data_IF_300137667994
#
_entry.id   IF_300137667994
#
_cell.length_a   1.000
_cell.length_b   1.000
_cell.length_c   1.000
_cell.angle_alpha   90.00
_cell.angle_beta   90.00
_cell.angle_gamma   90.00
#
_symmetry.space_group_name_H-M   'P 1'
#
loop_
_entity.id
_entity.type
_entity.pdbx_description
1 polymer ?
#
# COMPACT_ATOMS: atom_id res chain seq x y z
N UNK A 1 -1.63 -16.59 11.60
CA UNK A 1 -1.19 -15.61 10.91
C UNK A 1 -1.97 -14.60 10.55
N UNK A 2 -1.81 -13.08 10.22
CA UNK A 2 -2.24 -11.93 10.32
C UNK A 2 -3.02 -11.62 9.12
N UNK A 3 -4.12 -11.90 8.44
CA UNK A 3 -4.95 -11.40 7.57
C UNK A 3 -5.15 -9.71 7.89
N UNK A 4 -4.56 -9.06 6.49
CA UNK A 4 -4.85 -7.65 5.78
C UNK A 4 -6.37 -8.15 5.98
N UNK A 5 -6.87 -6.21 6.63
CA UNK A 5 -8.38 -6.06 6.79
C UNK A 5 -8.70 -5.14 5.81
N UNK A 6 -9.49 -4.96 5.20
CA UNK A 6 -9.98 -3.52 4.26
C UNK A 6 -10.53 -2.69 5.61
N UNK A 7 -10.10 -1.83 5.66
CA UNK A 7 -11.29 -1.23 6.76
C UNK A 7 -11.76 -0.46 6.73
N UNK A 8 -12.34 -0.09 5.54
CA UNK A 8 -13.38 0.51 4.88
C UNK A 8 -14.76 -0.40 4.88
N UNK A 9 -14.29 -1.44 4.07
CA UNK A 9 -14.63 -2.88 3.96
C UNK A 9 -15.57 -3.00 5.24
N UNK A 10 -14.59 -3.67 6.19
CA UNK A 10 -15.26 -3.80 7.70
C UNK A 10 -15.91 -2.55 8.38
N UNK A 11 -15.99 -1.23 8.07
CA UNK A 11 -16.43 0.15 8.55
C UNK A 11 -17.92 -0.09 7.61
N UNK A 12 -18.20 -0.73 6.31
CA UNK A 12 -19.28 -0.26 6.16
C UNK A 12 -20.05 -1.90 6.51
N UNK A 13 -19.64 -2.73 6.53
CA UNK A 13 -20.04 -4.14 7.46
C UNK A 13 -20.79 -3.72 8.65
N UNK A 14 -19.97 -3.13 9.45
CA UNK A 14 -20.68 -2.51 10.83
C UNK A 14 -21.64 -1.83 10.68
N UNK A 15 -21.82 -0.89 9.98
CA UNK A 15 -22.59 0.39 9.46
C UNK A 15 -24.41 -0.78 9.13
N UNK A 16 -24.27 -1.55 8.74
CA UNK A 16 -25.16 -3.05 8.24
C UNK A 16 -25.67 -3.90 9.36
N UNK A 17 -24.80 -3.86 10.29
CA UNK A 17 -25.21 -4.86 11.42
C UNK A 17 -26.70 -5.27 11.75
N UNK A 18 -27.06 -3.67 11.91
CA UNK A 18 -28.83 -3.34 13.04
C UNK A 18 -29.31 -4.00 11.82
N UNK A 19 -31.05 -4.05 12.41
CA UNK A 19 -31.99 -4.42 11.20
C UNK A 19 -32.26 -2.87 11.54
N UNK A 20 -31.88 -1.63 10.96
CA UNK A 20 -32.37 -0.17 11.04
C UNK A 20 -31.66 0.68 10.69
N UNK A 21 -32.60 1.76 10.01
CA UNK A 21 -31.65 2.89 9.06
C UNK A 21 -30.50 3.78 9.59
N UNK A 22 -30.68 3.69 11.03
CA UNK A 22 -29.45 4.24 11.85
C UNK A 22 -28.90 3.82 12.51
N UNK A 23 -27.58 4.34 12.27
CA UNK A 23 -26.40 3.89 13.31
C UNK A 23 -26.47 3.92 14.74
N UNK A 24 -26.21 3.07 15.51
CA UNK A 24 -26.47 2.43 16.97
C UNK A 24 -24.92 3.25 17.64
N UNK A 25 -25.28 3.61 18.99
CA UNK A 25 -24.27 3.59 19.59
C UNK A 25 -22.69 3.22 19.59
N UNK A 26 -23.50 1.49 19.74
CA UNK A 26 -22.19 0.72 19.79
C UNK A 26 -21.18 0.86 18.01
N UNK A 27 -22.22 0.68 17.10
CA UNK A 27 -21.88 0.56 16.09
C UNK A 27 -20.73 1.92 15.57
N UNK A 28 -21.13 3.11 16.15
CA UNK A 28 -20.24 4.05 16.18
C UNK A 28 -19.00 4.01 16.93
N UNK A 29 -18.69 3.12 18.23
CA UNK A 29 -17.64 2.74 19.19
C UNK A 29 -16.93 1.55 18.13
N UNK A 30 -17.42 0.79 17.62
CA UNK A 30 -16.79 -0.18 16.56
C UNK A 30 -15.96 0.91 15.64
N UNK A 31 -16.81 1.70 14.82
CA UNK A 31 -16.02 2.49 13.73
C UNK A 31 -15.22 3.04 14.15
N UNK A 32 -15.23 3.55 15.37
CA UNK A 32 -13.96 4.41 16.25
C UNK A 32 -13.05 3.86 16.36
N UNK A 33 -13.35 2.52 16.82
CA UNK A 33 -11.85 1.59 17.42
C UNK A 33 -11.05 1.25 16.20
N UNK A 34 -12.57 1.30 15.23
CA UNK A 34 -11.28 1.13 13.66
C UNK A 34 -10.64 2.09 13.23
N UNK A 35 -10.82 3.25 12.92
CA UNK A 35 -10.59 4.69 12.74
C UNK A 35 -9.20 4.95 13.89
N UNK A 36 -9.03 4.48 14.74
CA UNK A 36 -7.79 4.60 15.63
C UNK A 36 -6.76 3.66 15.25
N UNK A 37 -6.81 2.27 14.66
CA UNK A 37 -5.89 1.74 14.67
C UNK A 37 -4.87 2.47 13.94
N UNK A 38 -3.58 2.12 13.51
CA UNK A 38 -2.77 2.01 12.68
C UNK A 38 -2.64 1.29 11.46
N UNK A 39 -2.65 1.87 10.36
CA UNK A 39 -2.80 1.01 9.74
C UNK A 39 -1.53 0.19 9.29
N UNK A 40 -1.87 -0.73 9.11
CA UNK A 40 -0.33 -2.03 9.09
C UNK A 40 0.71 -1.46 8.26
N UNK A 41 0.79 -0.76 7.27
CA UNK A 41 1.62 -0.64 7.10
C UNK A 41 1.51 1.30 6.07
N UNK A 42 2.32 2.04 6.23
CA UNK A 42 2.03 3.52 5.38
C UNK A 42 2.74 3.39 4.10
N UNK A 43 1.77 3.74 3.28
CA UNK A 43 1.99 3.79 1.49
C UNK A 43 3.11 4.72 0.97
N UNK A 44 2.92 6.16 2.05
CA UNK A 44 3.82 7.11 1.80
C UNK A 44 5.41 6.77 1.80
N UNK A 45 5.34 5.68 2.96
CA UNK A 45 6.62 5.58 3.52
C UNK A 45 7.10 3.93 2.37
N UNK A 46 6.37 3.45 2.70
CA UNK A 46 6.80 2.36 1.89
C UNK A 46 7.11 2.90 0.07
N UNK A 47 6.19 3.43 -0.65
CA UNK A 47 6.68 4.53 -1.45
C UNK A 47 8.17 5.29 -1.26
N UNK A 48 8.27 5.80 -1.07
CA UNK A 48 9.94 6.55 -0.26
C UNK A 48 10.58 5.43 -0.26
N UNK A 49 10.99 4.35 0.29
CA UNK A 49 11.52 3.57 0.66
C UNK A 49 11.60 2.73 -1.14
N UNK A 50 10.93 2.37 -1.69
CA UNK A 50 11.17 2.04 -2.88
C UNK A 50 11.81 3.10 -4.23
N UNK A 51 11.49 3.71 -3.95
CA UNK A 51 12.20 5.62 -5.06
C UNK A 51 13.77 5.56 -4.22
N UNK A 52 14.23 5.45 -3.08
CA UNK A 52 15.48 5.35 -2.52
C UNK A 52 16.29 3.81 -2.91
N UNK A 53 15.24 2.72 -3.37
CA UNK A 53 15.85 1.67 -3.38
C UNK A 53 16.40 1.89 -4.95
N UNK A 54 15.47 2.54 -5.77
CA UNK A 54 15.78 3.44 -7.28
C UNK A 54 16.74 3.84 -7.56
N UNK A 55 17.31 4.97 -6.57
CA UNK A 55 18.05 5.45 -6.69
C UNK A 55 19.29 4.99 -6.55
N UNK A 56 19.33 4.30 -5.28
CA UNK A 56 20.31 3.38 -5.15
C UNK A 56 21.53 2.37 -6.22
N UNK A 57 20.28 1.77 -7.00
CA UNK A 57 20.54 0.94 -7.92
C UNK A 57 21.23 1.63 -8.89
N UNK A 58 20.24 3.04 -9.36
CA UNK A 58 20.70 4.10 -10.77
C UNK A 58 22.22 4.39 -10.69
N UNK A 59 22.95 4.96 -9.04
CA UNK A 59 24.28 5.44 -8.80
C UNK A 59 24.82 3.91 -8.89
N UNK A 60 24.42 2.68 -8.34
CA UNK A 60 25.36 1.46 -8.51
C UNK A 60 25.69 0.87 -9.94
N UNK A 61 24.65 0.81 -10.67
CA UNK A 61 24.66 -0.57 -11.80
C UNK A 61 24.61 0.93 -13.24
N UNK A 62 23.63 1.74 -13.40
CA UNK A 62 23.72 2.75 -14.18
C UNK A 62 24.53 3.56 -14.80
N UNK A 63 25.26 4.22 -13.84
CA UNK A 63 26.51 5.22 -13.64
C UNK A 63 27.91 4.88 -14.14
N UNK A 64 27.56 3.96 -14.91
CA UNK A 64 29.43 3.00 -15.45
C UNK A 64 29.42 3.72 -16.97
N UNK A 65 28.69 3.68 -17.77
CA UNK A 65 28.43 3.63 -19.51
C UNK A 65 28.91 2.59 -19.45
N UNK A 66 28.30 1.62 -19.17
CA UNK A 66 28.03 0.28 -19.40
C UNK A 66 26.80 -0.32 -19.98
N UNK A 67 26.72 -0.55 -21.25
CA UNK A 67 25.42 -0.79 -21.83
C UNK A 67 24.41 -2.01 -21.32
N UNK A 68 25.00 -3.19 -20.79
CA UNK A 68 24.49 -4.05 -20.64
C UNK A 68 23.86 -3.79 -19.01
N UNK A 69 24.68 -3.13 -18.19
CA UNK A 69 24.33 -2.73 -16.97
C UNK A 69 23.55 -1.34 -17.14
N UNK A 70 23.33 -0.37 -18.04
CA UNK A 70 21.87 0.04 -18.31
C UNK A 70 20.58 -0.55 -18.27
N UNK A 71 20.64 -1.73 -19.35
CA UNK A 71 19.72 -2.67 -19.71
C UNK A 71 19.18 -2.99 -18.56
N UNK A 72 19.91 -3.81 -17.46
CA UNK A 72 19.92 -4.35 -16.32
C UNK A 72 19.15 -3.23 -15.22
N UNK A 73 19.74 -1.96 -15.16
CA UNK A 73 19.09 -1.35 -14.45
C UNK A 73 17.51 -0.70 -14.79
N UNK A 74 17.06 -0.61 -16.33
CA UNK A 74 16.17 -0.06 -17.26
C UNK A 74 15.39 -1.92 -16.75
N UNK A 75 15.09 -3.09 -16.63
CA UNK A 75 14.25 -3.52 -15.78
C UNK A 75 14.30 -3.72 -14.46
N UNK A 76 15.57 -3.30 -13.29
CA UNK A 76 15.41 -2.83 -12.24
C UNK A 76 14.36 -1.85 -11.80
N UNK A 77 14.43 -0.70 -12.73
CA UNK A 77 13.71 -0.02 -12.51
C UNK A 77 12.07 0.53 -13.01
N UNK A 78 11.91 -0.27 -13.49
CA UNK A 78 10.43 -0.96 -14.26
C UNK A 78 9.72 -1.53 -13.35
N UNK A 79 10.84 -2.89 -12.61
CA UNK A 79 10.16 -3.34 -11.46
C UNK A 79 9.30 -2.77 -10.10
N UNK A 80 10.37 -1.73 -9.78
CA UNK A 80 10.01 -1.08 -8.75
C UNK A 80 8.88 -0.01 -9.17
N UNK A 81 8.96 0.81 -10.23
CA UNK A 81 7.65 1.15 -10.63
C UNK A 81 6.43 0.68 -10.50
N UNK A 82 6.47 -0.81 -10.86
CA UNK A 82 4.98 -1.49 -11.29
C UNK A 82 5.00 -1.60 -9.54
N UNK A 83 5.87 -2.07 -8.41
CA UNK A 83 5.99 -2.19 -7.29
C UNK A 83 5.12 -1.05 -6.38
N UNK A 84 5.38 -0.05 -6.86
CA UNK A 84 4.73 1.50 -6.42
C UNK A 84 3.65 1.66 -6.28
N UNK A 85 2.96 0.86 -8.26
CA UNK A 85 1.88 1.10 -8.45
C UNK A 85 0.56 -0.11 -7.75
N UNK A 86 1.14 -1.45 -7.34
CA UNK A 86 0.80 -2.15 -6.55
C UNK A 86 0.46 -1.97 -5.17
N UNK A 87 1.46 -1.11 -4.58
CA UNK A 87 1.40 -0.52 -3.44
C UNK A 87 0.27 0.72 -3.16
N UNK A 88 0.03 1.23 -4.34
CA UNK A 88 -0.81 2.42 -4.49
C UNK A 88 -2.24 2.01 -4.35
N UNK A 89 -2.23 1.20 -5.55
CA UNK A 89 -3.83 0.19 -5.40
C UNK A 89 -3.89 -0.59 -4.70
N UNK A 90 -3.76 -0.96 -3.69
CA UNK A 90 -3.87 -1.74 -2.23
C UNK A 90 -3.04 -3.44 -2.72
N UNK A 91 -2.80 -3.90 -3.90
CA UNK A 91 -2.67 -4.99 -4.00
C UNK A 91 -3.98 -5.97 -4.70
N UNK A 92 -5.17 -4.80 -4.67
CA UNK A 92 -6.50 -5.47 -5.08
C UNK A 92 -6.60 -5.92 -6.97
N UNK A 93 -6.49 -6.81 -7.53
CA UNK A 93 -7.01 -6.80 -8.79
C UNK A 93 -8.29 -6.11 -8.81
N UNK A 94 -8.87 -5.62 -9.51
CA UNK A 94 -9.91 -5.17 -10.09
C UNK A 94 -10.90 -6.49 -10.36
#
# INVERSE_FOLDING_TARGET
>A
MSRLIDADDLIEYIKIWDIGNSISSDQKEFIDCVNRQFTAFNVDKVVEQLKDLKVRYFLTIANTGDADKDCAYKNIANTIDKAIEIVKGSGVDD
#
